data_IF_402515985900
#
_entry.id   IF_402515985900
#
_cell.length_a   1.000
_cell.length_b   1.000
_cell.length_c   1.000
_cell.angle_alpha   90.00
_cell.angle_beta   90.00
_cell.angle_gamma   90.00
#
_symmetry.space_group_name_H-M   'P 1'
#
loop_
_entity.id
_entity.type
_entity.pdbx_description
1 polymer ?
#
# COMPACT_ATOMS: atom_id res chain seq x y z
N UNK A 1 -22.37 7.65 -9.95
CA UNK A 1 -23.76 7.46 -11.33
C UNK A 1 -24.01 5.91 -11.05
N UNK A 2 -25.05 5.59 -12.30
CA UNK A 2 -25.25 4.01 -11.86
C UNK A 2 -23.86 3.14 -12.42
N UNK A 3 -23.18 3.94 -12.98
CA UNK A 3 -21.78 2.73 -12.91
C UNK A 3 -21.18 2.45 -12.06
N UNK A 4 -21.10 3.42 -10.99
CA UNK A 4 -20.60 2.95 -9.49
C UNK A 4 -21.21 1.91 -8.47
N UNK A 5 -22.48 1.76 -8.99
CA UNK A 5 -23.70 0.29 -8.53
C UNK A 5 -22.87 -1.03 -9.12
N UNK A 6 -22.21 -1.33 -9.76
CA UNK A 6 -21.91 -2.16 -11.07
C UNK A 6 -20.59 -2.83 -10.50
N UNK A 7 -19.83 -1.58 -10.61
CA UNK A 7 -18.15 -1.48 -10.24
C UNK A 7 -17.66 -0.61 -9.83
N UNK A 8 -17.00 -0.20 -8.73
CA UNK A 8 -16.12 0.42 -7.94
C UNK A 8 -14.76 0.04 -8.02
N UNK A 9 -13.53 -0.33 -9.55
CA UNK A 9 -12.55 -1.03 -9.21
C UNK A 9 -11.89 0.07 -8.08
N UNK A 10 -10.59 -1.06 -7.23
CA UNK A 10 -9.78 -0.41 -6.75
C UNK A 10 -8.42 -1.46 -6.55
N UNK A 11 -7.35 -0.88 -6.83
CA UNK A 11 -6.18 -1.60 -7.05
C UNK A 11 -5.48 -1.35 -5.79
N UNK A 12 -4.96 -2.08 -4.92
CA UNK A 12 -4.33 -1.78 -3.93
C UNK A 12 -3.30 -2.38 -3.39
N UNK A 13 -2.60 -2.54 -2.12
CA UNK A 13 -1.66 -2.84 -1.62
C UNK A 13 -1.61 -2.72 -0.20
N UNK A 14 -1.94 -4.20 0.77
CA UNK A 14 -2.25 -4.10 1.92
C UNK A 14 -0.58 -3.99 3.15
N UNK A 15 0.00 -2.89 3.35
CA UNK A 15 1.09 -3.46 3.72
C UNK A 15 1.29 -3.89 5.40
N UNK A 16 1.77 -4.70 5.70
CA UNK A 16 1.64 -5.27 7.10
C UNK A 16 2.98 -5.99 7.44
N UNK A 17 3.50 -6.57 8.52
CA UNK A 17 4.40 -6.93 9.19
C UNK A 17 3.73 -8.66 9.02
N UNK A 18 4.98 -9.76 8.78
CA UNK A 18 5.21 -11.01 8.39
C UNK A 18 6.11 -11.80 8.88
N UNK A 19 6.51 -12.90 9.44
CA UNK A 19 7.88 -13.39 9.64
C UNK A 19 7.57 -14.98 9.27
N UNK A 20 7.69 -15.46 7.98
CA UNK A 20 7.97 -16.46 7.22
C UNK A 20 9.18 -17.70 7.96
N UNK A 21 9.64 -17.35 8.36
CA UNK A 21 11.04 -17.83 9.24
C UNK A 21 10.28 -18.95 10.33
N UNK A 22 9.16 -18.00 11.10
CA UNK A 22 8.22 -18.77 12.05
C UNK A 22 7.80 -20.00 11.45
N UNK A 23 7.96 -21.14 12.11
CA UNK A 23 6.72 -22.13 11.85
C UNK A 23 5.23 -21.89 12.35
N UNK A 24 5.01 -21.29 12.61
CA UNK A 24 3.57 -20.28 13.04
C UNK A 24 3.25 -19.00 12.21
N UNK A 25 4.25 -18.78 11.30
CA UNK A 25 3.73 -17.50 10.13
C UNK A 25 2.10 -16.90 9.91
N UNK A 26 1.74 -18.26 9.60
CA UNK A 26 0.03 -17.39 9.64
C UNK A 26 -0.14 -16.84 10.80
N UNK A 27 0.27 -16.79 11.97
CA UNK A 27 0.10 -16.58 13.53
C UNK A 27 0.77 -14.99 13.53
N UNK A 28 1.58 -14.75 12.78
CA UNK A 28 2.80 -13.39 12.86
C UNK A 28 2.27 -12.26 11.53
N UNK A 29 1.33 -12.74 10.44
CA UNK A 29 0.90 -11.71 9.71
C UNK A 29 -0.17 -10.89 10.39
N UNK A 30 0.31 -9.52 10.43
CA UNK A 30 -0.63 -8.13 10.82
C UNK A 30 -0.64 -7.25 9.81
N UNK A 31 -1.29 -7.18 9.11
CA UNK A 31 -1.33 -5.88 8.58
C UNK A 31 -1.58 -4.42 9.23
N UNK A 32 -1.03 -3.18 8.54
CA UNK A 32 -0.41 -2.27 9.36
C UNK A 32 -0.97 -1.32 8.94
N UNK A 33 -1.94 -0.75 7.81
CA UNK A 33 -2.54 0.08 6.96
C UNK A 33 -2.45 -0.38 5.40
N UNK A 34 -4.07 -0.14 4.89
CA UNK A 34 -4.31 -0.20 3.53
C UNK A 34 -3.44 0.77 2.92
N UNK A 35 -2.92 0.86 1.19
CA UNK A 35 -2.60 1.44 0.19
C UNK A 35 -3.69 1.39 -0.68
N UNK A 36 -4.92 2.27 -0.64
CA UNK A 36 -5.83 1.66 -1.76
C UNK A 36 -5.71 2.35 -3.26
N UNK A 37 -4.64 4.06 -2.88
CA UNK A 37 -4.28 4.43 -3.88
C UNK A 37 -2.99 5.48 -3.63
N UNK A 38 -2.34 5.84 -5.00
CA UNK A 38 -1.06 6.14 -4.85
C UNK A 38 -0.28 5.65 -4.11
N UNK A 39 0.09 4.01 -5.02
CA UNK A 39 0.92 3.15 -4.68
C UNK A 39 2.17 3.39 -5.29
N UNK A 40 3.45 3.77 -4.95
CA UNK A 40 4.53 3.88 -5.11
C UNK A 40 5.04 2.15 -5.24
N UNK A 41 6.11 1.73 -6.12
CA UNK A 41 6.74 0.67 -5.81
C UNK A 41 6.42 -0.01 -7.20
N UNK A 42 5.83 -0.16 -8.07
CA UNK A 42 4.97 -0.51 -9.10
C UNK A 42 5.59 -1.36 -10.45
N UNK A 43 6.67 -0.58 -10.07
CA UNK A 43 7.60 -0.49 -11.42
C UNK A 43 9.22 -0.92 -11.19
N UNK A 44 9.48 -0.16 -9.41
CA UNK A 44 10.88 -0.77 -8.92
C UNK A 44 10.59 -1.93 -7.91
N UNK A 45 9.74 -2.32 -7.70
CA UNK A 45 10.13 -4.21 -6.87
C UNK A 45 9.81 -5.01 -8.07
N UNK A 46 9.56 -4.88 -9.37
CA UNK A 46 9.42 -5.97 -10.40
C UNK A 46 11.15 -6.02 -11.10
N UNK A 47 11.77 -4.84 -10.92
CA UNK A 47 13.12 -4.18 -11.10
C UNK A 47 14.29 -4.91 -9.89
N UNK A 48 13.78 -4.96 -8.84
CA UNK A 48 14.61 -5.41 -7.66
C UNK A 48 14.62 -6.93 -7.60
N UNK A 49 13.19 -7.62 -8.05
CA UNK A 49 13.04 -9.02 -8.02
C UNK A 49 13.74 -9.67 -9.25
N UNK A 50 13.74 -8.86 -10.53
CA UNK A 50 14.36 -8.99 -11.61
C UNK A 50 15.86 -8.88 -11.26
N UNK A 51 16.11 -8.16 -11.21
CA UNK A 51 17.87 -8.04 -10.09
C UNK A 51 18.44 -9.07 -9.55
N UNK A 52 17.55 -9.47 -8.37
CA UNK A 52 17.79 -10.40 -7.95
C UNK A 52 17.67 -12.14 -8.78
N UNK A 53 17.11 -12.14 -9.79
CA UNK A 53 16.20 -13.26 -10.44
C UNK A 53 18.15 -13.80 -11.21
N UNK A 54 18.41 -12.32 -11.67
CA UNK A 54 18.93 -12.35 -12.75
C UNK A 54 20.64 -12.19 -12.90
N UNK A 55 20.88 -11.89 -11.87
CA UNK A 55 22.22 -11.54 -11.22
C UNK A 55 22.72 -12.63 -9.65
N UNK A 56 21.62 -12.34 -8.54
CA UNK A 56 22.16 -13.20 -7.37
C UNK A 56 21.54 -14.79 -7.40
N UNK A 57 20.92 -14.64 -7.95
CA UNK A 57 20.28 -16.35 -8.13
C UNK A 57 21.25 -16.96 -8.59
N UNK A 58 21.59 -17.02 -9.85
CA UNK A 58 22.29 -17.73 -11.04
C UNK A 58 24.13 -18.12 -9.58
N UNK A 59 24.53 -17.15 -9.13
CA UNK A 59 25.48 -16.97 -8.11
C UNK A 59 25.31 -18.33 -7.04
N UNK A 60 24.19 -18.39 -6.35
CA UNK A 60 23.42 -19.35 -5.62
C UNK A 60 23.38 -20.56 -5.80
N UNK A 61 22.79 -20.20 -7.20
CA UNK A 61 22.64 -21.80 -7.77
C UNK A 61 23.76 -22.70 -8.23
N UNK A 62 25.33 -22.19 -8.07
CA UNK A 62 26.44 -22.42 -8.62
C UNK A 62 27.08 -22.74 -6.78
N UNK A 63 26.16 -23.19 -6.12
CA UNK A 63 26.45 -23.17 -4.52
C UNK A 63 25.91 -24.24 -4.33
N UNK A 64 24.46 -24.33 -4.48
CA UNK A 64 23.46 -25.23 -4.45
C UNK A 64 22.86 -25.37 -5.60
N UNK A 65 23.06 -26.38 -6.70
CA UNK A 65 22.23 -26.40 -7.58
C UNK A 65 20.87 -27.12 -7.43
N UNK A 66 20.39 -27.27 -6.15
CA UNK A 66 18.87 -27.82 -6.18
C UNK A 66 17.92 -26.67 -5.55
N UNK A 67 18.85 -25.57 -5.61
CA UNK A 67 18.51 -24.39 -5.15
C UNK A 67 17.20 -23.98 -6.46
N UNK A 68 15.62 -23.69 -6.13
CA UNK A 68 14.60 -23.86 -6.80
C UNK A 68 14.03 -22.81 -6.24
N UNK A 69 14.20 -20.91 -6.76
CA UNK A 69 13.59 -20.48 -6.93
C UNK A 69 12.83 -19.66 -8.12
N UNK A 70 11.68 -18.56 -8.06
CA UNK A 70 11.39 -18.33 -8.91
C UNK A 70 10.51 -17.14 -8.98
N UNK A 71 10.37 -15.76 -9.47
CA UNK A 71 10.22 -14.75 -9.35
C UNK A 71 8.49 -14.70 -8.94
N UNK A 72 7.94 -14.15 -8.36
CA UNK A 72 6.30 -13.83 -7.73
C UNK A 72 6.11 -13.45 -8.96
N UNK A 73 4.18 -13.17 -8.58
CA UNK A 73 3.38 -12.58 -9.65
C UNK A 73 3.86 -11.23 -9.62
N UNK A 74 4.19 -10.67 -10.97
CA UNK A 74 4.46 -9.06 -11.31
C UNK A 74 3.17 -8.09 -11.20
N UNK A 75 3.45 -7.31 -10.12
CA UNK A 75 2.39 -6.26 -9.85
C UNK A 75 1.68 -5.59 -11.15
N UNK A 76 2.85 -5.11 -11.94
CA UNK A 76 1.96 -4.05 -13.12
C UNK A 76 1.47 -4.92 -14.13
N UNK A 77 1.75 -6.71 -13.84
CA UNK A 77 0.71 -6.93 -15.05
C UNK A 77 -0.85 -7.96 -14.13
N UNK A 78 -0.80 -7.12 -13.20
CA UNK A 78 -2.15 -7.45 -12.25
C UNK A 78 -2.63 -6.34 -12.07
N UNK A 79 -1.48 -4.70 -12.16
CA UNK A 79 -2.56 -3.67 -12.88
C UNK A 79 -2.93 -3.53 -13.87
N UNK A 80 -2.24 -3.96 -15.05
CA UNK A 80 -2.69 -4.11 -16.59
C UNK A 80 -4.28 -4.99 -16.74
N UNK A 81 -4.06 -5.94 -16.18
CA UNK A 81 -5.29 -6.73 -16.16
C UNK A 81 -6.79 -5.82 -15.60
N UNK A 82 -6.06 -5.25 -14.73
CA UNK A 82 -7.54 -4.71 -13.71
C UNK A 82 -7.88 -3.19 -14.26
N UNK A 83 -6.78 -2.84 -15.05
CA UNK A 83 -7.44 -1.54 -15.96
C UNK A 83 -7.82 -1.92 -17.01
N UNK A 84 -7.63 -3.26 -17.74
CA UNK A 84 -8.09 -3.84 -18.92
C UNK A 84 -9.76 -3.76 -18.91
N UNK A 85 -9.78 -5.05 -17.85
CA UNK A 85 -11.45 -5.62 -17.43
C UNK A 85 -12.32 -4.65 -16.56
N UNK A 86 -11.47 -3.16 -16.30
CA UNK A 86 -12.54 -1.93 -15.67
C UNK A 86 -12.47 -0.88 -17.04
N UNK A 87 -12.00 -1.26 -18.24
CA UNK A 87 -12.18 -0.79 -19.66
C UNK A 87 -13.31 -1.50 -20.88
N UNK A 88 -12.89 -2.88 -20.78
CA UNK A 88 -14.49 -3.76 -20.89
C UNK A 88 -15.79 -3.33 -20.38
N UNK A 89 -15.82 -3.21 -18.95
CA UNK A 89 -17.29 -3.03 -18.28
C UNK A 89 -17.54 -1.82 -18.04
N UNK A 90 -16.61 -0.60 -18.18
CA UNK A 90 -17.10 0.79 -19.34
C UNK A 90 -17.92 0.42 -20.58
N UNK A 91 -17.49 -0.48 -21.35
CA UNK A 91 -17.53 -0.57 -22.67
C UNK A 91 -17.65 0.41 -23.93
N UNK A 92 -16.32 1.44 -23.70
CA UNK A 92 -15.88 2.58 -24.60
C UNK A 92 -14.67 2.22 -25.55
N UNK A 93 -15.49 2.55 -26.65
CA UNK A 93 -14.17 1.79 -28.07
C UNK A 93 -13.22 2.31 -27.99
N UNK A 94 -12.90 3.07 -27.26
CA UNK A 94 -11.18 3.40 -27.51
C UNK A 94 -10.19 2.62 -26.05
N UNK A 95 -9.31 2.14 -26.23
CA UNK A 95 -8.48 1.97 -25.43
C UNK A 95 -7.00 2.31 -24.97
N UNK A 96 -7.54 3.79 -24.81
CA UNK A 96 -6.27 4.76 -24.42
C UNK A 96 -6.46 4.96 -23.34
N UNK A 97 -5.57 4.38 -22.59
CA UNK A 97 -5.06 4.95 -20.75
C UNK A 97 -4.53 5.88 -20.51
N UNK A 98 -4.63 6.40 -19.54
CA UNK A 98 -3.61 7.57 -19.02
C UNK A 98 -3.39 7.58 -16.99
N UNK A 99 -1.96 7.32 -17.01
CA UNK A 99 -1.46 7.03 -15.55
C UNK A 99 -1.49 8.84 -14.75
N UNK A 100 -1.84 8.61 -14.05
CA UNK A 100 -2.59 10.01 -14.07
C UNK A 100 -1.39 10.75 -11.85
N UNK A 101 -0.52 11.42 -12.40
CA UNK A 101 0.57 11.49 -10.95
C UNK A 101 1.23 12.90 -11.53
N UNK A 102 1.67 13.56 -10.26
CA UNK A 102 2.28 14.88 -10.43
C UNK A 102 3.67 14.86 -11.42
N UNK A 103 3.70 15.72 -12.44
CA UNK A 103 5.14 15.24 -13.18
C UNK A 103 6.33 15.92 -12.02
N UNK A 104 6.51 16.24 -11.31
CA UNK A 104 7.42 16.08 -10.57
C UNK A 104 8.79 15.80 -10.71
N UNK A 105 10.00 15.51 -11.20
CA UNK A 105 10.85 14.89 -10.91
C UNK A 105 11.85 15.39 -10.00
N UNK A 106 11.87 15.48 -8.77
CA UNK A 106 12.73 16.22 -8.00
C UNK A 106 14.00 15.14 -7.01
N UNK A 107 13.22 13.77 -7.58
CA UNK A 107 14.41 12.60 -7.47
C UNK A 107 14.06 11.23 -7.87
N UNK A 108 14.95 9.91 -8.11
CA UNK A 108 14.49 9.21 -8.72
C UNK A 108 14.12 8.89 -9.78
N UNK A 109 13.59 7.58 -10.22
CA UNK A 109 12.77 7.20 -11.54
C UNK A 109 11.66 7.35 -11.44
N UNK A 110 11.29 7.72 -13.00
CA UNK A 110 9.96 8.28 -12.84
C UNK A 110 9.02 7.17 -13.60
N UNK A 111 8.30 6.44 -11.98
CA UNK A 111 7.61 5.48 -11.84
C UNK A 111 6.34 5.08 -13.23
N UNK A 112 5.38 6.68 -12.90
CA UNK A 112 4.99 5.97 -14.08
C UNK A 112 5.19 6.21 -15.75
N UNK A 113 5.78 6.45 -16.27
CA UNK A 113 6.57 6.78 -17.56
C UNK A 113 7.65 5.03 -17.40
N UNK A 114 7.81 4.88 -16.50
CA UNK A 114 8.90 3.10 -16.78
C UNK A 114 7.03 2.48 -17.35
N UNK A 115 6.17 2.44 -15.95
CA UNK A 115 5.08 1.83 -15.94
C UNK A 115 3.99 1.65 -17.77
N UNK A 116 4.12 2.75 -18.10
CA UNK A 116 3.66 3.87 -19.30
C UNK A 116 4.22 2.43 -20.71
N UNK A 117 5.82 2.52 -20.80
CA UNK A 117 6.34 2.35 -20.89
C UNK A 117 6.04 0.64 -21.34
N UNK A 118 6.18 0.25 -20.17
CA UNK A 118 6.63 -1.27 -20.24
C UNK A 118 4.96 -1.68 -20.71
N UNK A 119 3.46 -1.00 -20.22
CA UNK A 119 2.32 -1.69 -20.77
C UNK A 119 2.31 -1.60 -22.08
N UNK A 120 3.08 -0.11 -22.87
CA UNK A 120 2.98 0.00 -24.76
C UNK A 120 4.03 -1.19 -24.74
N UNK A 121 5.39 -1.81 -24.53
CA UNK A 121 5.86 -3.10 -24.87
C UNK A 121 5.20 -4.28 -24.53
N UNK A 122 4.27 -4.45 -23.92
CA UNK A 122 4.55 -5.87 -22.97
C UNK A 122 2.88 -6.12 -23.19
N UNK A 123 2.21 -5.50 -23.51
CA UNK A 123 0.80 -5.38 -23.84
C UNK A 123 0.58 -4.87 -25.36
N UNK A 124 0.91 -4.32 -25.60
CA UNK A 124 0.14 -3.35 -26.79
C UNK A 124 -0.62 -1.91 -26.27
N UNK A 125 -0.46 -1.75 -25.29
CA UNK A 125 -1.84 -0.83 -24.79
C UNK A 125 -0.83 0.52 -24.97
N UNK A 126 -2.22 1.53 -25.36
CA UNK A 126 -2.11 3.21 -25.46
C UNK A 126 -2.00 3.44 -24.27
N UNK A 127 -0.71 3.41 -23.56
CA UNK A 127 -0.87 4.43 -22.37
C UNK A 127 0.25 5.16 -22.31
N UNK A 128 -0.43 6.43 -21.12
CA UNK A 128 0.12 7.71 -21.55
C UNK A 128 0.19 8.22 -19.72
N UNK A 129 1.70 9.36 -19.84
CA UNK A 129 1.46 9.64 -18.27
C UNK A 129 0.94 10.89 -18.57
N UNK A 130 0.33 11.61 -17.88
CA UNK A 130 -0.17 13.08 -17.52
C UNK A 130 -0.12 13.07 -16.39
N UNK A 131 -0.21 14.90 -16.31
CA UNK A 131 -0.63 15.58 -15.03
C UNK A 131 -1.87 15.61 -14.80
N UNK A 132 -2.62 16.40 -14.00
CA UNK A 132 -4.02 16.24 -13.78
C UNK A 132 -3.71 17.58 -14.68
N UNK A 133 -3.47 18.65 -14.51
CA UNK A 133 -3.22 19.86 -15.46
C UNK A 133 -3.06 19.93 -16.57
N UNK A 134 -3.00 19.27 -17.19
CA UNK A 134 -2.71 18.61 -18.37
C UNK A 134 -4.03 18.29 -19.08
N UNK A 135 -4.35 17.62 -18.27
CA UNK A 135 -5.92 16.99 -19.00
C UNK A 135 -7.25 18.24 -19.73
N UNK A 136 -7.70 17.79 -20.66
CA UNK A 136 -8.74 18.80 -21.08
C UNK A 136 -10.28 18.48 -21.26
N UNK A 137 -11.49 18.88 -20.66
CA UNK A 137 -12.86 18.58 -20.95
C UNK A 137 -13.10 19.48 -21.84
N UNK A 138 -13.66 18.62 -22.92
CA UNK A 138 -14.45 19.04 -24.44
C UNK A 138 -15.45 18.02 -24.73
N UNK A 139 -16.58 18.69 -24.54
CA UNK A 139 -18.19 17.69 -25.19
C UNK A 139 -18.53 16.70 -23.75
N UNK A 140 -18.24 16.86 -22.45
CA UNK A 140 -18.58 15.95 -21.57
C UNK A 140 -17.17 14.29 -21.86
N UNK A 141 -16.19 14.81 -22.72
CA UNK A 141 -14.93 13.85 -22.99
C UNK A 141 -13.32 14.18 -22.05
N UNK A 142 -12.76 13.68 -21.73
CA UNK A 142 -11.57 13.78 -21.02
C UNK A 142 -10.09 13.27 -22.14
N UNK A 143 -9.69 14.34 -22.24
CA UNK A 143 -8.48 14.17 -23.52
C UNK A 143 -7.18 14.64 -22.67
N UNK A 144 -5.83 13.82 -23.18
CA UNK A 144 -4.89 13.86 -22.64
C UNK A 144 -4.53 14.43 -24.15
N UNK A 145 -3.26 15.68 -24.50
CA UNK A 145 -3.26 15.79 -25.66
C UNK A 145 -4.48 16.26 -26.85
N UNK A 146 -4.50 15.22 -27.65
CA UNK A 146 -5.41 14.82 -28.85
C UNK A 146 -6.01 13.54 -28.43
N UNK A 147 -5.90 12.30 -27.44
CA UNK A 147 -6.28 10.85 -27.24
C UNK A 147 -7.63 11.26 -25.78
N UNK A 148 -8.26 10.46 -26.79
CA UNK A 148 -9.61 10.56 -25.69
C UNK A 148 -9.17 9.90 -24.42
N UNK A 149 -8.99 10.01 -23.24
CA UNK A 149 -8.94 8.99 -21.92
C UNK A 149 -9.55 8.19 -21.65
N UNK A 150 -9.97 6.87 -21.72
CA UNK A 150 -10.53 5.96 -21.38
C UNK A 150 -11.01 5.25 -20.13
N UNK A 151 -9.97 4.65 -19.75
CA UNK A 151 -9.43 4.66 -17.93
C UNK A 151 -8.05 5.57 -17.44
N UNK A 152 -7.80 5.91 -16.79
CA UNK A 152 -7.70 7.06 -15.59
C UNK A 152 -7.10 5.93 -15.04
N UNK A 153 -5.75 5.60 -14.45
CA UNK A 153 -4.99 5.06 -13.19
C UNK A 153 -4.43 6.40 -12.52
N UNK A 154 -5.15 6.32 -11.28
CA UNK A 154 -4.49 7.38 -10.32
C UNK A 154 -2.93 7.15 -9.37
N UNK A 155 -2.56 8.04 -9.32
CA UNK A 155 -1.24 8.26 -8.29
C UNK A 155 -1.75 9.58 -7.87
N UNK A 156 -2.83 9.96 -7.34
CA UNK A 156 -2.62 11.42 -6.86
C UNK A 156 -3.83 11.57 -5.81
N UNK A 157 -3.62 11.85 -4.08
CA UNK A 157 -4.42 12.31 -3.37
C UNK A 157 -5.76 13.24 -3.98
N UNK A 158 -7.19 12.70 -2.94
CA UNK A 158 -7.91 13.68 -3.69
C UNK A 158 -7.92 14.83 -2.55
N UNK A 159 -7.42 14.90 -1.83
CA UNK A 159 -6.95 16.42 -0.56
C UNK A 159 -6.03 17.40 -2.04
N UNK A 160 -4.97 16.37 -2.73
CA UNK A 160 -4.22 17.51 -3.40
C UNK A 160 -4.59 17.62 -4.61
N UNK A 161 -5.78 17.00 -5.51
CA UNK A 161 -6.34 17.69 -6.21
C UNK A 161 -7.62 19.26 -6.04
N UNK A 162 -7.93 18.71 -4.54
CA UNK A 162 -8.94 20.20 -3.65
C UNK A 162 -7.99 21.66 -4.12
N UNK A 163 -6.23 20.95 -3.27
CA UNK A 163 -5.77 21.59 -3.03
C UNK A 163 -5.17 22.59 -4.61
N UNK A 164 -4.87 21.61 -5.15
CA UNK A 164 -4.45 22.06 -6.70
C UNK A 164 -5.92 22.90 -7.90
N UNK A 165 -6.63 22.98 -7.39
CA UNK A 165 -8.33 23.94 -7.77
C UNK A 165 -8.06 24.62 -6.58
N UNK A 166 -7.88 25.01 -5.53
CA UNK A 166 -7.85 26.14 -4.87
C UNK A 166 -6.67 26.83 -5.28
N UNK A 167 -5.53 26.48 -6.05
CA UNK A 167 -4.27 27.46 -6.23
C UNK A 167 -4.84 27.71 -7.65
N UNK A 168 -6.24 27.61 -8.20
CA UNK A 168 -6.68 28.23 -9.41
C UNK A 168 -6.78 26.94 -10.59
N UNK A 169 -6.07 26.09 -10.70
CA UNK A 169 -5.95 24.82 -11.45
C UNK A 169 -7.40 24.00 -12.19
N UNK A 170 -7.80 23.95 -13.53
CA UNK A 170 -9.28 23.04 -13.64
C UNK A 170 -9.22 21.57 -13.38
N UNK A 171 -9.53 21.26 -12.81
CA UNK A 171 -9.79 19.81 -11.82
C UNK A 171 -10.98 18.99 -12.44
N UNK A 172 -11.74 19.98 -13.58
CA UNK A 172 -13.00 19.73 -14.12
C UNK A 172 -13.18 18.09 -14.74
N UNK A 173 -11.77 17.92 -15.58
CA UNK A 173 -11.25 16.80 -16.41
C UNK A 173 -11.77 15.93 -14.90
N UNK A 174 -10.68 15.93 -14.04
CA UNK A 174 -10.67 14.96 -13.14
C UNK A 174 -12.33 14.63 -12.48
N UNK A 175 -12.96 15.53 -11.64
CA UNK A 175 -14.26 15.38 -11.47
C UNK A 175 -14.97 14.48 -12.97
N UNK A 176 -15.02 14.80 -13.86
CA UNK A 176 -15.58 14.26 -15.04
C UNK A 176 -15.27 12.60 -15.07
N UNK A 177 -13.87 12.18 -15.36
CA UNK A 177 -13.73 10.96 -15.17
C UNK A 177 -14.60 9.89 -13.85
N UNK A 178 -14.07 10.76 -12.60
CA UNK A 178 -14.69 10.09 -11.63
C UNK A 178 -16.43 10.09 -11.67
N UNK A 179 -17.05 10.98 -11.89
CA UNK A 179 -18.46 10.88 -12.00
C UNK A 179 -18.86 9.62 -13.10
N UNK A 180 -18.29 9.68 -14.19
CA UNK A 180 -18.15 8.46 -15.28
C UNK A 180 -17.83 7.44 -14.86
N UNK A 181 -17.31 7.24 -13.87
CA UNK A 181 -16.44 5.70 -13.53
C UNK A 181 -15.48 5.75 -14.02
N UNK A 182 -14.65 6.39 -14.50
CA UNK A 182 -13.15 6.08 -15.85
C UNK A 182 -12.20 6.35 -14.43
N UNK A 183 -11.82 6.26 -13.28
CA UNK A 183 -11.38 6.17 -12.38
C UNK A 183 -10.60 4.79 -11.77
N UNK A 184 -9.37 4.44 -11.66
CA UNK A 184 -8.54 3.20 -11.04
C UNK A 184 -7.58 3.80 -10.32
N UNK A 185 -7.65 3.52 -8.80
CA UNK A 185 -8.68 3.27 -7.83
C UNK A 185 -9.74 4.28 -7.91
N UNK A 186 -10.96 3.72 -8.14
CA UNK A 186 -11.98 4.34 -7.93
C UNK A 186 -12.23 5.48 -6.66
N UNK A 187 -13.12 6.50 -6.29
CA UNK A 187 -13.81 7.11 -5.26
C UNK A 187 -13.34 6.21 -3.89
N UNK A 188 -13.41 5.09 -3.72
CA UNK A 188 -13.81 3.87 -2.88
C UNK A 188 -12.38 3.65 -2.40
N UNK A 189 -11.39 3.78 -3.14
CA UNK A 189 -9.87 4.21 -2.42
C UNK A 189 -10.24 5.04 -1.28
N UNK A 190 -10.55 5.77 -1.19
CA UNK A 190 -10.63 7.07 0.15
C UNK A 190 -10.97 5.73 1.38
N UNK A 191 -10.98 4.81 1.49
CA UNK A 191 -11.40 3.76 2.69
C UNK A 191 -9.72 3.11 2.88
N UNK A 192 -9.07 3.40 2.23
CA UNK A 192 -7.40 3.73 2.45
C UNK A 192 -7.06 4.54 3.94
N UNK A 193 -7.49 5.05 4.41
CA UNK A 193 -7.89 6.29 5.73
C UNK A 193 -7.80 5.09 6.86
N UNK A 194 -6.95 5.55 7.60
CA UNK A 194 -6.08 4.43 8.83
C UNK A 194 -7.64 4.26 9.57
N UNK A 195 -8.39 5.23 10.47
CA UNK A 195 -8.75 5.10 10.51
C UNK A 195 -10.73 4.25 10.24
N UNK A 196 -10.88 3.82 9.34
CA UNK A 196 -12.09 2.90 8.26
C UNK A 196 -11.38 1.12 9.26
N UNK A 197 -10.12 0.98 10.20
CA UNK A 197 -9.81 0.09 10.68
C UNK A 197 -10.31 -0.24 11.89
N UNK A 198 -11.17 0.78 12.40
CA UNK A 198 -12.09 0.85 13.90
C UNK A 198 -13.34 0.22 13.13
N UNK A 199 -14.10 0.04 12.18
CA UNK A 199 -14.74 -0.31 11.20
C UNK A 199 -14.47 -2.22 11.55
N UNK A 200 -13.47 -2.76 11.29
CA UNK A 200 -13.09 -4.02 11.42
C UNK A 200 -12.62 -4.65 12.79
N UNK A 201 -11.78 -3.95 13.92
CA UNK A 201 -11.96 -3.97 15.31
C UNK A 201 -12.67 -3.44 16.08
N UNK A 202 -13.68 -2.88 16.11
CA UNK A 202 -15.01 -2.39 16.59
C UNK A 202 -16.12 -3.21 16.98
N UNK A 203 -16.57 -4.23 17.67
CA UNK A 203 -17.50 -5.86 17.67
C UNK A 203 -18.41 -4.71 17.46
N UNK A 204 -18.62 -3.77 17.68
CA UNK A 204 -20.61 -3.27 17.34
C UNK A 204 -20.71 -2.88 15.72
N UNK A 205 -19.39 -2.49 15.33
CA UNK A 205 -19.32 -2.50 13.98
C UNK A 205 -19.17 -3.36 12.95
N UNK A 206 -18.23 -4.17 13.12
CA UNK A 206 -17.66 -5.46 12.74
C UNK A 206 -18.92 -6.72 13.09
N UNK A 207 -19.43 -7.19 13.80
CA UNK A 207 -20.95 -7.31 14.24
C UNK A 207 -22.11 -7.14 13.53
N UNK A 208 -22.03 -6.08 12.86
CA UNK A 208 -23.19 -5.65 12.28
C UNK A 208 -23.27 -5.69 10.25
N UNK A 209 -21.81 -5.58 10.33
CA UNK A 209 -21.27 -5.76 8.61
C UNK A 209 -20.94 -6.76 8.23
N UNK A 210 -20.17 -7.51 8.84
CA UNK A 210 -19.31 -8.98 8.61
C UNK A 210 -19.86 -10.02 9.47
N UNK A 211 -19.57 -11.04 8.67
CA UNK A 211 -19.80 -12.61 8.83
C UNK A 211 -18.63 -13.01 9.95
N UNK A 212 -19.18 -13.97 11.20
CA UNK A 212 -18.15 -14.27 12.58
C UNK A 212 -17.19 -14.83 11.60
N UNK A 213 -17.20 -15.07 10.26
CA UNK A 213 -15.65 -15.77 9.51
C UNK A 213 -14.51 -14.82 9.22
N UNK A 214 -15.05 -13.48 8.89
CA UNK A 214 -14.56 -12.44 8.46
C UNK A 214 -13.83 -11.97 9.86
N UNK A 215 -14.68 -11.80 10.76
CA UNK A 215 -14.81 -11.03 12.77
C UNK A 215 -13.67 -11.79 12.76
N UNK A 216 -13.19 -13.02 12.77
CA UNK A 216 -11.84 -13.82 13.51
C UNK A 216 -10.97 -14.04 12.29
N UNK A 217 -10.93 -13.43 10.82
CA UNK A 217 -9.43 -12.70 10.33
C UNK A 217 -9.07 -11.38 10.79
N UNK A 218 -10.40 -11.02 11.28
CA UNK A 218 -9.69 -9.38 11.40
C UNK A 218 -9.30 -9.13 12.64
N UNK A 219 -10.22 -10.25 14.02
CA UNK A 219 -8.98 -10.52 15.60
C UNK A 219 -7.96 -10.91 15.18
N UNK A 220 -7.44 -11.54 14.09
CA UNK A 220 -5.94 -12.30 13.91
C UNK A 220 -5.03 -11.40 13.28
N UNK A 221 -5.63 -10.50 12.39
CA UNK A 221 -4.98 -10.01 11.46
C UNK A 221 -4.74 -8.38 11.31
N UNK A 222 -5.77 -7.56 12.27
CA UNK A 222 -6.09 -6.38 11.97
C UNK A 222 -4.91 -5.99 13.56
N UNK A 223 -4.27 -5.24 14.07
CA UNK A 223 -4.43 -4.29 15.00
C UNK A 223 -5.31 -3.45 15.57
N UNK A 224 -6.22 -3.72 16.73
CA UNK A 224 -7.00 -3.00 17.36
C UNK A 224 -6.46 -1.24 16.99
N UNK A 225 -7.69 -0.91 16.46
CA UNK A 225 -8.15 0.48 16.02
C UNK A 225 -8.82 1.06 16.46
N UNK A 226 -8.50 2.98 16.76
CA UNK A 226 -9.30 3.69 17.41
C UNK A 226 -9.58 5.06 16.65
N UNK A 227 -10.03 5.72 15.89
CA UNK A 227 -10.15 7.58 15.62
C UNK A 227 -9.91 7.70 17.42
N UNK A 228 -8.99 8.61 17.54
CA UNK A 228 -8.39 9.30 18.23
C UNK A 228 -9.27 10.50 19.13
N UNK A 229 -10.09 10.27 19.81
CA UNK A 229 -10.76 10.88 20.03
C UNK A 229 -11.37 11.16 21.82
N UNK A 230 -12.05 11.99 22.46
CA UNK A 230 -12.44 11.78 23.82
C UNK A 230 -13.73 10.90 23.61
N UNK A 231 -13.93 9.97 23.93
CA UNK A 231 -14.86 9.05 24.13
C UNK A 231 -15.29 7.81 25.13
N UNK A 232 -15.84 7.03 25.04
CA UNK A 232 -15.96 5.71 25.47
C UNK A 232 -15.49 5.11 24.01
N UNK A 233 -15.54 4.06 24.48
CA UNK A 233 -14.57 3.05 23.66
C UNK A 233 -14.90 1.25 23.49
N UNK A 234 -14.76 0.07 23.41
CA UNK A 234 -14.11 -0.69 23.57
C UNK A 234 -12.57 -1.29 22.98
N UNK A 235 -12.04 -1.30 24.71
CA UNK A 235 -10.46 -1.63 24.38
C UNK A 235 -9.68 -3.12 23.80
N UNK A 236 -8.90 -2.96 24.09
CA UNK A 236 -8.21 -4.41 23.64
C UNK A 236 -8.30 -5.35 24.50
N UNK A 237 -8.85 -5.39 25.74
CA UNK A 237 -9.17 -6.65 26.13
C UNK A 237 -11.00 -6.77 26.22
N UNK A 238 -11.50 -6.22 24.80
CA UNK A 238 -12.88 -6.32 25.13
C UNK A 238 -13.78 -5.74 26.03
N UNK A 239 -13.43 -4.54 26.82
CA UNK A 239 -14.29 -4.02 27.72
C UNK A 239 -14.45 -2.36 26.97
N UNK A 240 -15.58 -1.94 27.53
CA UNK A 240 -15.59 -0.71 27.13
C UNK A 240 -15.32 0.26 28.25
N UNK A 241 -14.54 1.43 27.89
CA UNK A 241 -13.53 2.38 28.49
C UNK A 241 -13.39 3.93 28.02
N UNK A 242 -12.73 5.26 28.76
CA UNK A 242 -12.31 6.27 28.21
C UNK A 242 -11.42 5.93 27.57
N UNK A 243 -11.51 6.09 26.59
CA UNK A 243 -10.45 5.88 25.21
C UNK A 243 -8.99 6.49 25.43
N UNK A 244 -9.09 7.86 26.00
CA UNK A 244 -7.90 8.81 26.01
C UNK A 244 -7.59 8.33 27.69
N UNK A 245 -7.77 7.98 28.54
CA UNK A 245 -7.15 6.92 30.35
C UNK A 245 -6.71 5.99 30.01
N UNK A 246 -7.43 5.21 28.62
CA UNK A 246 -6.20 3.61 27.89
C UNK A 246 -5.52 4.06 27.63
N UNK A 247 -5.25 4.93 26.66
CA UNK A 247 -4.32 5.78 25.32
C UNK A 247 -2.90 6.45 26.13
N UNK A 248 -3.55 7.18 27.40
CA UNK A 248 -2.67 7.88 28.82
C UNK A 248 -2.00 7.00 29.54
N UNK A 249 -2.30 5.55 29.65
CA UNK A 249 -1.70 4.31 30.41
C UNK A 249 -0.65 3.85 30.07
N UNK A 250 -1.07 2.95 29.05
CA UNK A 250 -0.70 1.59 28.07
C UNK A 250 0.08 1.88 26.67
N UNK A 251 0.94 3.16 26.82
CA UNK A 251 1.02 3.45 25.83
C UNK A 251 2.34 3.07 25.07
N UNK A 252 3.13 1.93 25.65
CA UNK A 252 4.15 1.37 25.53
C UNK A 252 3.72 0.11 24.24
N UNK A 253 2.31 0.07 24.58
CA UNK A 253 1.78 -1.28 23.78
C UNK A 253 1.15 -0.22 22.69
N UNK A 254 1.37 0.92 22.25
CA UNK A 254 0.34 1.50 20.98
C UNK A 254 1.26 2.68 20.32
N UNK A 255 0.73 3.11 19.14
CA UNK A 255 1.04 4.01 17.82
C UNK A 255 0.17 4.79 17.99
N UNK A 256 0.65 6.17 17.82
CA UNK A 256 -0.65 7.32 17.41
C UNK A 256 0.39 7.69 16.02
N UNK A 257 -0.70 8.04 15.30
CA UNK A 257 -0.47 7.98 13.57
C UNK A 257 -1.03 9.32 12.75
N UNK A 258 -1.23 10.15 12.38
CA UNK A 258 -2.26 11.00 11.26
C UNK A 258 -3.03 9.55 10.40
N UNK A 259 -4.62 10.34 10.37
CA UNK A 259 -4.97 8.97 9.73
C UNK A 259 -4.88 9.17 8.19
N UNK A 260 -4.61 10.27 7.61
CA UNK A 260 -4.21 10.27 5.68
C UNK A 260 -2.93 10.17 5.61
N UNK A 261 -1.98 10.53 6.60
CA UNK A 261 -0.06 10.37 6.75
C UNK A 261 0.31 9.46 6.04
N UNK A 262 1.23 9.52 4.80
CA UNK A 262 1.78 8.39 4.37
C UNK A 262 3.28 8.09 5.05
N UNK A 263 4.25 7.27 4.19
CA UNK A 263 5.76 7.31 4.85
C UNK A 263 6.14 7.30 5.88
N UNK A 264 5.33 7.13 7.34
CA UNK A 264 5.85 7.28 8.35
C UNK A 264 5.81 8.32 9.09
N UNK A 265 5.49 9.73 8.44
CA UNK A 265 5.16 11.03 8.86
C UNK A 265 4.11 11.47 9.97
N UNK A 266 4.76 11.91 10.68
CA UNK A 266 3.84 11.92 12.03
C UNK A 266 3.48 10.55 12.89
N UNK A 267 4.18 9.74 12.52
CA UNK A 267 3.94 8.30 13.56
C UNK A 267 4.75 8.30 14.58
N UNK A 268 4.28 8.31 15.97
CA UNK A 268 4.83 8.12 17.23
C UNK A 268 4.78 6.79 17.71
N UNK A 269 5.70 5.87 17.68
CA UNK A 269 5.99 4.94 18.41
C UNK A 269 5.69 5.35 20.19
N UNK A 270 4.80 4.87 21.04
CA UNK A 270 4.42 5.18 22.61
C UNK A 270 5.88 4.68 23.57
N UNK A 271 6.16 3.27 23.01
CA UNK A 271 7.64 2.76 23.86
C UNK A 271 8.73 3.40 23.62
N UNK A 272 8.94 4.69 22.34
CA UNK A 272 9.74 5.42 21.66
C UNK A 272 9.83 6.70 22.33
N UNK A 273 9.42 6.96 22.76
CA UNK A 273 9.20 8.18 23.26
C UNK A 273 8.43 8.18 25.50
N UNK A 274 9.21 9.44 25.95
CA UNK A 274 8.68 9.75 27.32
C UNK A 274 7.28 9.64 27.36
N UNK A 275 6.72 9.70 28.88
CA UNK A 275 4.98 9.76 28.96
C UNK A 275 4.85 11.49 28.82
N UNK A 276 5.91 12.44 28.99
CA UNK A 276 5.68 13.71 28.84
C UNK A 276 5.08 14.31 27.27
N UNK A 277 6.27 13.66 26.45
CA UNK A 277 6.73 13.42 24.90
C UNK A 277 5.43 12.78 24.27
N UNK A 278 4.88 11.96 24.45
CA UNK A 278 3.29 11.00 24.59
C UNK A 278 2.18 11.95 25.27
N UNK A 279 2.42 12.53 26.02
CA UNK A 279 1.23 13.25 26.30
C UNK A 279 1.12 14.50 25.22
N UNK A 280 2.42 15.27 25.35
CA UNK A 280 2.47 16.17 24.17
C UNK A 280 2.12 16.36 22.96
N UNK A 281 2.38 15.18 22.85
CA UNK A 281 1.82 14.54 21.05
C UNK A 281 -0.12 14.39 21.12
N UNK A 282 -0.46 13.49 21.94
CA UNK A 282 -1.74 13.35 22.24
C UNK A 282 -2.45 14.59 22.01
N UNK A 283 -2.19 15.56 23.10
CA UNK A 283 -2.78 16.62 23.09
C UNK A 283 -2.45 17.46 21.33
N UNK A 284 -1.63 17.71 20.77
CA UNK A 284 -1.26 17.97 19.09
C UNK A 284 -2.44 17.23 18.76
N UNK A 285 -2.44 16.07 18.68
CA UNK A 285 -3.39 14.84 17.95
C UNK A 285 -4.65 15.36 18.00
N UNK A 286 -5.31 15.90 19.16
CA UNK A 286 -6.83 16.00 20.21
C UNK A 286 -7.07 17.51 19.44
N UNK A 287 -6.02 18.08 19.13
CA UNK A 287 -6.04 19.60 18.60
C UNK A 287 -6.06 20.16 17.04
N UNK A 288 -5.47 18.72 16.18
CA UNK A 288 -5.67 19.28 14.77
C UNK A 288 -6.62 19.36 14.00
N UNK A 289 -6.54 19.47 13.02
CA UNK A 289 -7.53 19.36 11.64
C UNK A 289 -7.59 18.39 11.31
N UNK A 290 -6.51 17.97 11.19
CA UNK A 290 -6.88 16.48 10.09
C UNK A 290 -6.96 15.14 11.46
N UNK A 291 -7.54 14.46 11.48
CA UNK A 291 -8.05 13.51 11.81
C UNK A 291 -6.25 12.57 12.47
N UNK A 292 -6.88 11.66 14.01
CA UNK A 292 -5.90 11.17 14.26
C UNK A 292 -6.01 9.66 14.47
N UNK A 293 -5.59 8.37 14.48
CA UNK A 293 -5.95 7.23 15.13
C UNK A 293 -4.52 6.47 16.37
N UNK A 294 -5.07 5.89 17.13
CA UNK A 294 -4.02 5.45 17.78
C UNK A 294 -4.47 3.84 17.59
N UNK A 295 -3.18 3.21 17.45
CA UNK A 295 -3.71 1.94 16.83
C UNK A 295 -2.69 0.44 17.85
N UNK A 296 -3.06 -0.45 18.36
CA UNK A 296 -2.22 -1.02 19.05
C UNK A 296 -1.00 -1.37 17.83
N UNK A 297 -0.02 -1.63 18.66
CA UNK A 297 1.73 -1.75 18.23
C UNK A 297 2.73 -2.87 17.77
N UNK A 298 2.04 -3.51 16.79
CA UNK A 298 2.60 -4.04 15.90
C UNK A 298 4.45 -4.88 16.06
N UNK A 299 4.32 -5.87 16.39
CA UNK A 299 6.38 -6.06 16.19
C UNK A 299 6.36 -6.58 14.89
N UNK A 300 7.56 -5.34 14.65
CA UNK A 300 7.99 -5.53 13.13
C UNK A 300 9.49 -6.88 13.36
N UNK A 301 9.25 -7.19 12.28
CA UNK A 301 10.74 -8.47 12.26
C UNK A 301 11.99 -7.95 11.86
N UNK A 302 12.75 -8.45 12.27
CA UNK A 302 14.46 -7.73 12.21
C UNK A 302 15.04 -9.06 11.05
N UNK A 303 15.47 -8.73 9.98
CA UNK A 303 16.40 -9.64 9.12
C UNK A 303 17.47 -9.01 9.12
N UNK A 304 18.67 -9.85 8.48
CA UNK A 304 19.88 -9.94 8.45
C UNK A 304 20.20 -9.56 6.67
N UNK A 305 20.55 -8.65 6.21
CA UNK A 305 20.86 -8.58 4.51
C UNK A 305 22.30 -8.33 4.78
N UNK A 306 23.12 -8.45 3.50
CA UNK A 306 24.24 -8.49 2.81
C UNK A 306 23.84 -7.29 2.32
N UNK A 307 25.09 -6.33 2.71
CA UNK A 307 25.10 -4.72 2.15
C UNK A 307 26.50 -4.99 2.06
N UNK A 308 26.59 -4.66 1.05
CA UNK A 308 27.82 -4.16 -0.06
C UNK A 308 28.64 -2.80 0.17
N UNK A 309 29.65 -2.79 1.13
CA UNK A 309 30.59 -1.57 1.02
C UNK A 309 31.21 -1.24 0.06
N UNK A 310 32.03 0.19 -0.22
CA UNK A 310 33.32 -0.04 -0.72
C UNK A 310 34.35 -0.71 -0.65
N UNK A 311 34.94 -0.91 -2.02
CA UNK A 311 36.11 -1.95 -1.88
C UNK A 311 35.18 -3.23 -2.29
N UNK A 312 33.94 -3.37 -2.26
CA UNK A 312 33.37 -4.39 -2.54
C UNK A 312 33.56 -5.65 -1.04
N UNK A 313 33.53 -5.09 -0.06
CA UNK A 313 33.43 -6.21 1.09
C UNK A 313 31.72 -5.99 1.28
N UNK A 314 31.16 -7.22 1.69
CA UNK A 314 30.11 -7.09 2.24
C UNK A 314 29.80 -7.95 3.80
N UNK A 315 28.75 -7.19 4.55
CA UNK A 315 28.67 -7.37 5.88
C UNK A 315 27.58 -7.55 6.08
N UNK A 316 26.62 -8.67 6.65
CA UNK A 316 25.34 -8.24 7.32
C UNK A 316 25.33 -7.35 8.22
N UNK A 317 23.96 -6.89 7.77
CA UNK A 317 23.52 -5.92 8.51
C UNK A 317 21.76 -5.63 8.89
N UNK A 318 21.14 -5.77 10.22
CA UNK A 318 19.96 -5.79 10.66
C UNK A 318 18.98 -4.78 9.93
N UNK A 319 18.00 -5.07 9.60
CA UNK A 319 16.82 -4.42 8.93
C UNK A 319 15.80 -4.53 9.46
N UNK A 320 14.71 -3.84 9.74
CA UNK A 320 13.63 -3.85 10.46
C UNK A 320 12.43 -4.27 8.48
N UNK A 321 11.77 -5.37 8.35
CA UNK A 321 11.22 -5.09 7.79
C UNK A 321 9.27 -5.80 7.17
N UNK A 322 9.13 -5.19 6.26
CA UNK A 322 8.10 -4.66 6.00
C UNK A 322 7.37 -5.18 4.73
N UNK A 323 6.22 -5.78 4.76
CA UNK A 323 5.77 -6.32 3.41
C UNK A 323 4.68 -5.53 2.74
N UNK A 324 3.73 -5.58 1.46
CA UNK A 324 3.15 -5.04 1.01
C UNK A 324 2.22 -6.08 0.11
N UNK A 325 0.72 -6.02 0.41
CA UNK A 325 0.38 -7.40 -0.58
C UNK A 325 -0.98 -7.31 -1.51
N UNK A 326 -0.36 -6.80 -2.54
CA UNK A 326 -1.64 -6.35 -3.76
C UNK A 326 -1.78 -7.94 -4.56
N UNK A 327 -2.86 -8.33 -4.09
CA UNK A 327 -4.07 -9.16 -4.29
C UNK A 327 -4.98 -8.41 -4.93
N UNK A 328 -5.25 -9.62 -6.86
CA UNK A 328 -6.50 -9.22 -7.47
C UNK A 328 -7.08 -10.67 -7.88
N UNK A 329 -8.26 -11.14 -8.68
CA UNK A 329 -8.50 -12.13 -8.63
C UNK A 329 -7.21 -13.65 -9.69
N UNK A 330 -6.51 -12.49 -10.22
CA UNK A 330 -5.16 -13.23 -11.22
C UNK A 330 -4.35 -13.79 -10.49
N UNK A 331 -4.21 -13.04 -8.93
CA UNK A 331 -2.81 -13.64 -8.70
C UNK A 331 -2.45 -12.61 -6.94
N UNK A 332 -1.55 -12.56 -6.70
CA UNK A 332 -0.75 -12.07 -5.44
C UNK A 332 0.56 -11.44 -5.94
N UNK A 333 1.11 -10.36 -5.67
CA UNK A 333 1.96 -9.72 -5.82
C UNK A 333 2.58 -9.33 -4.72
N UNK A 334 4.01 -9.55 -4.07
CA UNK A 334 4.61 -9.29 -2.92
C UNK A 334 5.41 -7.78 -2.90
N UNK A 335 5.68 -6.74 -2.41
CA UNK A 335 6.57 -5.77 -2.28
C UNK A 335 7.38 -5.76 -1.15
N UNK A 336 8.57 -6.43 -0.39
CA UNK A 336 9.31 -6.17 0.22
C UNK A 336 10.45 -4.85 0.08
N UNK A 337 9.91 -4.39 1.85
CA UNK A 337 10.56 -2.72 2.28
C UNK A 337 11.49 -3.33 3.64
N UNK A 338 12.70 -3.13 3.93
CA UNK A 338 13.61 -2.68 4.25
C UNK A 338 14.20 -1.54 5.15
N UNK A 339 13.86 -1.32 6.26
CA UNK A 339 14.84 0.06 6.85
C UNK A 339 15.36 -0.48 7.91
N UNK A 340 16.83 0.66 8.20
CA UNK A 340 17.27 0.60 9.57
C UNK A 340 16.75 1.40 10.84
N UNK A 341 15.57 1.84 10.30
CA UNK A 341 14.62 2.45 11.56
C UNK A 341 13.28 1.40 12.00
N UNK A 342 12.41 1.59 12.80
CA UNK A 342 11.02 0.70 13.28
C UNK A 342 10.65 1.58 12.47
N UNK A 343 10.21 2.74 11.98
CA UNK A 343 9.92 3.25 11.09
C UNK A 343 9.77 3.26 9.17
N UNK A 344 9.45 1.75 8.98
CA UNK A 344 9.51 1.54 7.68
C UNK A 344 9.31 2.48 6.34
N UNK A 345 9.98 3.40 5.50
CA UNK A 345 10.09 4.36 4.73
C UNK A 345 11.33 4.00 3.96
N UNK A 346 11.26 3.91 2.42
CA UNK A 346 12.16 3.88 1.34
C UNK A 346 12.54 4.88 1.60
N UNK A 347 11.99 5.93 1.54
CA UNK A 347 12.46 7.44 1.47
C UNK A 347 13.22 8.34 2.26
N UNK A 348 13.45 7.31 3.47
CA UNK A 348 14.09 7.46 4.93
C UNK A 348 15.40 6.63 5.14
N UNK A 349 15.85 6.33 3.64
CA UNK A 349 17.36 5.12 3.60
C UNK A 349 17.12 4.41 4.02
N UNK A 350 15.52 3.98 3.75
CA UNK A 350 15.39 2.12 3.57
C UNK A 350 15.55 1.72 2.25
N UNK A 351 15.72 0.69 1.79
CA UNK A 351 15.41 -0.14 0.67
C UNK A 351 14.40 -1.17 0.22
N UNK A 352 13.81 -1.87 -0.59
CA UNK A 352 13.81 -2.75 -1.03
C UNK A 352 14.31 -4.09 -1.26
N UNK A 353 13.49 -5.16 -0.94
CA UNK A 353 14.11 -6.43 -0.88
C UNK A 353 12.76 -7.13 -1.83
N UNK A 354 13.63 -8.50 -2.84
CA UNK A 354 13.09 -9.24 -3.36
C UNK A 354 11.88 -10.46 -2.81
N UNK A 355 10.95 -11.06 -3.20
CA UNK A 355 9.89 -11.89 -2.37
C UNK A 355 10.60 -13.32 -3.41
N UNK A 356 11.21 -13.99 -3.42
CA UNK A 356 11.13 -15.56 -4.21
C UNK A 356 10.49 -16.30 -3.74
N UNK A 357 9.85 -17.22 -4.35
CA UNK A 357 8.81 -18.14 -4.55
C UNK A 357 9.59 -19.20 -4.38
N UNK A 358 10.22 -20.33 -3.63
CA UNK A 358 10.64 -21.52 -3.31
C UNK A 358 9.92 -22.75 -3.53
N UNK A 359 10.43 -23.59 -4.28
CA UNK A 359 9.83 -24.72 -4.60
C UNK A 359 10.57 -26.18 -3.63
N UNK A 360 9.62 -26.75 -3.23
CA UNK A 360 10.11 -28.19 -2.73
C UNK A 360 10.88 -29.23 -3.49
N UNK A 361 12.10 -29.54 -3.56
CA UNK A 361 12.53 -30.76 -4.40
C UNK A 361 11.35 -31.64 -4.33
N UNK A 362 11.26 -32.52 -5.35
CA UNK A 362 9.80 -33.34 -5.20
C UNK A 362 10.36 -34.86 -4.50
N UNK A 363 11.70 -35.10 -4.14
CA UNK A 363 11.98 -36.00 -3.69
C UNK A 363 11.67 -36.28 -2.05
N UNK A 364 11.06 -35.29 -1.62
CA UNK A 364 10.61 -35.43 -0.32
C UNK A 364 9.25 -35.49 0.13
N UNK A 365 9.12 -36.68 -0.74
CA UNK A 365 8.07 -38.11 -0.44
C UNK A 365 8.99 -39.09 0.23
N UNK A 366 9.15 -39.03 1.73
CA UNK A 366 9.46 -39.94 2.88
C UNK A 366 8.30 -40.13 3.16
N UNK A 367 8.22 -41.31 3.14
CA UNK A 367 7.31 -42.44 3.39
C UNK A 367 6.63 -42.55 4.89
N UNK A 368 5.53 -42.68 4.74
CA UNK A 368 4.38 -42.46 5.75
C UNK A 368 5.07 -43.58 7.12
#
# INVERSE_FOLDING_TARGET
GPGQRHSNPVFGRLDAVIDFASPCWKDTLLFLEPNLSCMGGLHLVPMAERIVAEVVLPALQSEDAALALERGTDVRELLAQEMLDHWDHLGRPDGDFCLIEPKYADSGPDEQRALAHFFQERFDLKVWHADPTELRLRDEEVYYGDRRVSVAYRDYPIADLIALEAQGADVGPMRTLFRQNRVLSSISALFDHKSCWEVLTDPLLAGKYFTPEEQEVFHRHVPWTRSCTARLATLPHGQEGPLLAYVCQDQEFLVLKPDRAFGGEGVILGKSVTRAEWQAALHRALADVEPWVVQELATIPVHDFPVAEAEGKVHLRPFYTVMGFSATRYGLAVLGRASPSPVVNVAQGGGMFAVLVGHRHQDDKVTR
#
